data_IF_007583793215
#
_entry.id   IF_007583793215
#
_cell.length_a   1.000
_cell.length_b   1.000
_cell.length_c   1.000
_cell.angle_alpha   90.00
_cell.angle_beta   90.00
_cell.angle_gamma   90.00
#
_symmetry.space_group_name_H-M   'P 1'
#
loop_
_entity.id
_entity.type
_entity.pdbx_description
1 polymer ?
#
# COMPACT_ATOMS: atom_id res chain seq x y z
N UNK A 1 13.35 -15.41 12.16
CA UNK A 1 12.22 -14.14 11.32
C UNK A 1 10.85 -14.55 11.88
N UNK A 2 10.41 -15.45 10.99
CA UNK A 2 8.83 -15.73 10.94
C UNK A 2 8.14 -16.23 12.27
N UNK A 3 9.01 -16.97 13.69
CA UNK A 3 8.47 -16.69 14.59
C UNK A 3 8.34 -15.43 15.63
N UNK A 4 9.75 -14.44 15.09
CA UNK A 4 9.48 -13.60 15.76
C UNK A 4 8.17 -12.34 15.11
N UNK A 5 7.86 -12.55 13.72
CA UNK A 5 6.61 -11.76 13.23
C UNK A 5 5.42 -11.93 13.86
N UNK A 6 4.95 -13.50 14.02
CA UNK A 6 4.05 -14.27 14.24
C UNK A 6 3.62 -14.06 16.00
N UNK A 7 4.49 -14.07 16.78
CA UNK A 7 5.03 -13.36 18.33
C UNK A 7 4.19 -11.93 18.37
N UNK A 8 4.66 -11.40 17.65
CA UNK A 8 4.57 -9.96 17.58
C UNK A 8 3.34 -9.37 17.44
N UNK A 9 3.17 -10.41 15.98
CA UNK A 9 1.58 -10.30 15.47
C UNK A 9 0.15 -10.52 16.73
N UNK A 10 0.82 -11.76 16.99
CA UNK A 10 -0.74 -12.04 18.10
C UNK A 10 -0.54 -10.82 19.34
N UNK A 11 0.80 -10.78 19.87
CA UNK A 11 1.00 -9.93 20.77
C UNK A 11 0.26 -8.77 20.69
N UNK A 12 0.04 -7.94 19.28
CA UNK A 12 -0.36 -6.84 19.36
C UNK A 12 -1.77 -6.89 18.91
N UNK A 13 -2.53 -7.69 18.09
CA UNK A 13 -3.67 -8.76 18.18
C UNK A 13 -4.50 -8.37 19.60
N UNK A 14 -3.74 -9.38 20.37
CA UNK A 14 -4.27 -9.49 22.32
C UNK A 14 -4.18 -8.21 22.63
N UNK A 15 -3.71 -7.40 22.55
CA UNK A 15 -3.08 -6.16 23.63
C UNK A 15 -4.21 -4.54 22.71
N UNK A 16 -4.10 -4.87 21.52
CA UNK A 16 -4.90 -3.61 20.58
C UNK A 16 -6.07 -3.60 20.04
N UNK A 17 -6.28 -5.00 19.81
CA UNK A 17 -7.77 -5.53 19.62
C UNK A 17 -8.10 -4.70 18.32
N UNK A 18 -7.59 -4.12 17.10
CA UNK A 18 -7.95 -3.53 16.07
C UNK A 18 -8.97 -3.98 14.95
N UNK A 19 -9.69 -3.32 15.02
CA UNK A 19 -10.95 -3.89 13.84
C UNK A 19 -10.48 -4.07 12.37
N UNK A 20 -9.05 -3.47 12.00
CA UNK A 20 -8.40 -3.76 10.72
C UNK A 20 -6.98 -3.53 10.66
N UNK A 21 -6.26 -4.87 10.25
CA UNK A 21 -4.70 -4.60 10.38
C UNK A 21 -4.26 -4.65 8.81
N UNK A 22 -3.48 -3.63 8.46
CA UNK A 22 -2.95 -3.06 7.05
C UNK A 22 -1.99 -3.49 6.77
N UNK A 23 -1.34 -4.94 5.63
CA UNK A 23 0.44 -4.81 5.30
C UNK A 23 0.67 -4.57 3.83
N UNK A 24 1.19 -3.15 3.82
CA UNK A 24 1.81 -2.68 3.00
C UNK A 24 2.79 -3.11 2.33
N UNK A 25 2.42 -4.39 1.50
CA UNK A 25 3.15 -5.05 0.47
C UNK A 25 4.19 -5.76 1.08
N UNK A 26 5.23 -6.56 0.27
CA UNK A 26 6.13 -7.76 0.48
C UNK A 26 5.87 -9.08 1.97
N UNK A 27 4.77 -8.99 1.37
CA UNK A 27 4.18 -10.12 2.05
C UNK A 27 4.99 -11.43 2.14
N UNK A 28 5.05 -11.85 1.07
CA UNK A 28 6.10 -12.94 0.45
C UNK A 28 7.60 -12.49 0.22
N UNK A 29 9.14 -13.51 0.79
CA UNK A 29 9.99 -12.90 0.47
C UNK A 29 10.25 -12.80 -1.01
N UNK A 30 10.30 -14.43 -1.16
CA UNK A 30 9.90 -14.76 -2.95
C UNK A 30 9.41 -15.17 -3.83
N UNK A 31 8.37 -14.62 -3.39
CA UNK A 31 6.93 -14.35 -4.19
C UNK A 31 7.31 -14.26 -5.96
N UNK A 32 7.84 -13.50 -5.86
CA UNK A 32 8.60 -13.27 -7.46
C UNK A 32 9.20 -13.74 -8.23
N UNK A 33 9.66 -15.26 -7.71
CA UNK A 33 10.02 -16.26 -8.54
C UNK A 33 9.69 -17.71 -7.94
N UNK A 34 8.61 -17.54 -6.78
CA UNK A 34 8.53 -18.76 -6.03
C UNK A 34 7.79 -19.50 -7.31
N UNK A 35 8.01 -21.12 -7.50
CA UNK A 35 7.00 -22.09 -8.08
C UNK A 35 5.91 -22.01 -7.57
N UNK A 36 4.67 -22.87 -7.79
CA UNK A 36 3.41 -22.96 -7.31
C UNK A 36 3.31 -23.22 -6.23
N UNK A 37 3.95 -24.32 -5.91
CA UNK A 37 4.90 -25.36 -4.50
C UNK A 37 4.84 -24.60 -3.37
N UNK A 38 6.08 -23.53 -3.63
CA UNK A 38 6.81 -22.78 -3.03
C UNK A 38 5.77 -21.90 -2.48
N UNK A 39 4.94 -21.09 -3.48
CA UNK A 39 4.34 -20.28 -2.98
C UNK A 39 2.64 -20.68 -1.98
N UNK A 40 2.33 -21.88 -2.54
CA UNK A 40 1.41 -22.53 -1.97
C UNK A 40 2.25 -22.81 -0.06
N UNK A 41 3.37 -23.28 0.31
CA UNK A 41 4.15 -23.14 0.99
C UNK A 41 3.92 -22.05 1.84
N UNK A 42 4.43 -20.84 1.26
CA UNK A 42 4.33 -19.16 1.63
C UNK A 42 3.19 -19.17 2.33
N UNK A 43 2.13 -19.55 0.98
CA UNK A 43 0.28 -19.48 1.69
C UNK A 43 0.11 -19.84 2.84
N UNK A 44 0.89 -21.04 3.02
CA UNK A 44 0.51 -21.68 4.35
C UNK A 44 1.13 -20.56 5.45
N UNK A 45 2.40 -20.79 5.37
CA UNK A 45 3.14 -19.80 6.71
C UNK A 45 2.57 -18.59 7.13
N UNK A 46 2.11 -17.65 6.00
CA UNK A 46 1.56 -16.74 5.89
C UNK A 46 0.30 -16.87 6.98
N UNK A 47 -0.53 -17.38 6.39
CA UNK A 47 -2.17 -17.85 7.48
C UNK A 47 -2.13 -18.56 8.65
N UNK A 48 -0.58 -19.20 9.19
CA UNK A 48 -0.07 -19.47 10.27
C UNK A 48 -0.03 -18.41 10.78
N UNK A 49 1.10 -17.23 10.30
CA UNK A 49 1.84 -16.08 11.83
C UNK A 49 0.93 -15.14 11.69
N UNK A 50 0.14 -14.66 10.27
CA UNK A 50 -1.23 -13.53 10.74
C UNK A 50 -2.39 -14.18 10.99
N UNK A 51 -2.44 -15.33 11.84
CA UNK A 51 -3.63 -15.56 11.70
C UNK A 51 -4.69 -14.97 13.11
N UNK A 52 -5.76 -14.35 12.73
CA UNK A 52 -6.48 -13.19 13.45
C UNK A 52 -8.01 -13.89 13.56
N UNK A 53 -8.54 -13.04 14.70
CA UNK A 53 -10.25 -13.80 14.88
C UNK A 53 -10.62 -13.09 14.32
N UNK A 54 -12.03 -13.33 13.71
CA UNK A 54 -13.17 -13.44 12.63
C UNK A 54 -13.45 -11.38 12.39
N UNK A 55 -13.41 -11.09 13.76
CA UNK A 55 -13.97 -9.49 13.70
C UNK A 55 -12.73 -8.60 12.97
N UNK A 56 -11.78 -9.06 13.49
CA UNK A 56 -10.28 -8.20 12.49
C UNK A 56 -10.37 -8.44 11.50
N UNK A 57 -10.31 -7.67 10.33
CA UNK A 57 -9.81 -8.00 8.88
C UNK A 57 -8.32 -7.48 8.73
N UNK A 58 -7.88 -8.27 7.92
CA UNK A 58 -6.59 -8.32 7.54
C UNK A 58 -6.83 -8.05 6.16
N UNK A 59 -5.87 -6.91 5.50
CA UNK A 59 -5.72 -6.06 4.16
C UNK A 59 -4.42 -6.33 3.86
N UNK A 60 -3.87 -6.63 2.94
CA UNK A 60 -2.71 -6.31 2.17
C UNK A 60 -2.38 -5.91 0.52
N UNK A 61 -1.97 -5.14 0.74
CA UNK A 61 -1.67 -4.28 -0.87
C UNK A 61 -0.27 -5.18 -1.27
N UNK A 62 -0.08 -5.08 -2.14
CA UNK A 62 0.99 -5.91 -3.48
C UNK A 62 2.13 -4.89 -3.20
N UNK A 63 3.01 -6.01 -2.76
CA UNK A 63 4.76 -4.55 -3.34
C UNK A 63 5.81 -5.91 -3.57
N UNK A 64 6.44 -5.91 -4.21
CA UNK A 64 7.78 -5.94 -4.83
C UNK A 64 8.41 -7.44 -4.93
N UNK A 65 8.55 -7.58 -3.88
CA UNK A 65 8.87 -8.71 -3.69
C UNK A 65 7.56 -9.92 -4.03
N UNK A 66 6.21 -9.74 -3.48
CA UNK A 66 5.42 -10.67 -3.91
C UNK A 66 5.31 -11.10 -5.94
N UNK A 67 5.37 -9.73 -6.09
CA UNK A 67 4.79 -10.01 -8.24
C UNK A 67 6.50 -9.53 -8.43
N UNK A 68 7.33 -9.27 -8.29
CA UNK A 68 8.49 -8.73 -9.00
C UNK A 68 8.61 -7.02 -9.05
N UNK A 69 9.55 -6.67 -8.85
CA UNK A 69 9.98 -5.06 -9.87
C UNK A 69 9.32 -5.50 -11.29
N UNK A 70 8.71 -4.02 -11.82
CA UNK A 70 8.28 -3.65 -12.83
C UNK A 70 7.97 -4.53 -14.23
N UNK A 71 9.93 -4.76 -14.44
CA UNK A 71 10.24 -5.73 -15.61
C UNK A 71 10.19 -7.01 -15.25
N UNK A 72 9.86 -7.42 -14.06
CA UNK A 72 9.70 -9.29 -13.88
C UNK A 72 8.09 -8.94 -13.51
N UNK A 73 7.17 -8.17 -13.24
CA UNK A 73 5.82 -8.55 -13.18
C UNK A 73 5.11 -9.23 -14.20
N UNK A 74 4.26 -9.96 -14.07
CA UNK A 74 3.71 -10.63 -14.53
C UNK A 74 2.38 -10.92 -14.30
N UNK A 75 1.29 -10.95 -15.10
CA UNK A 75 -0.54 -11.10 -15.29
C UNK A 75 -0.52 -12.44 -13.84
N UNK A 76 0.31 -13.43 -14.24
CA UNK A 76 0.20 -14.27 -13.31
C UNK A 76 0.33 -14.30 -12.13
N UNK A 77 1.58 -13.45 -11.75
CA UNK A 77 2.31 -12.94 -10.23
C UNK A 77 1.07 -12.06 -10.08
N UNK A 78 0.58 -11.33 -10.05
CA UNK A 78 -0.49 -10.05 -9.62
C UNK A 78 -1.62 -11.17 -9.31
N UNK A 79 -2.31 -11.99 -10.60
CA UNK A 79 -3.91 -12.66 -10.66
C UNK A 79 -3.70 -13.42 -9.51
N UNK A 80 -2.58 -14.31 -9.08
CA UNK A 80 -2.48 -14.93 -7.83
C UNK A 80 -2.39 -14.20 -6.34
N UNK A 81 -1.76 -13.27 -6.31
CA UNK A 81 -1.65 -12.57 -5.15
C UNK A 81 -3.33 -12.06 -5.12
N UNK A 82 -4.09 -11.14 -6.23
CA UNK A 82 -5.29 -10.79 -6.04
C UNK A 82 -5.92 -12.08 -5.74
N UNK A 83 -6.05 -12.65 -6.09
CA UNK A 83 -7.07 -14.15 -5.85
C UNK A 83 -6.53 -14.37 -3.93
N UNK A 84 -5.31 -14.17 -3.89
CA UNK A 84 -5.14 -15.07 -2.21
C UNK A 84 -5.79 -13.63 -1.30
N UNK A 85 -5.96 -12.49 -1.34
CA UNK A 85 -5.86 -11.55 -1.04
C UNK A 85 -7.31 -10.66 -0.70
N UNK A 86 -7.95 -11.21 -1.82
CA UNK A 86 -9.07 -10.11 -2.44
C UNK A 86 -8.67 -8.82 -2.43
N UNK A 87 -7.74 -8.88 -3.93
CA UNK A 87 -7.09 -7.45 -3.71
C UNK A 87 -7.38 -7.46 -5.14
N UNK A 88 -7.68 -6.25 -5.73
CA UNK A 88 -7.54 -5.99 -7.56
C UNK A 88 -6.57 -4.40 -7.33
N UNK A 89 -5.56 -4.49 -8.51
CA UNK A 89 -4.58 -3.39 -8.60
C UNK A 89 -5.13 -2.05 -9.03
N UNK A 90 -5.74 -1.22 -7.90
CA UNK A 90 -6.50 -0.67 -7.31
C UNK A 90 -7.65 -1.36 -6.92
N UNK A 91 -8.37 -0.88 -5.86
CA UNK A 91 -9.17 -1.12 -4.87
C UNK A 91 -9.65 -0.20 -3.61
N UNK A 92 -11.21 -0.06 -3.65
CA UNK A 92 -11.49 1.08 -3.08
C UNK A 92 -12.44 -0.27 -1.83
N UNK A 93 -11.84 0.29 -0.25
CA UNK A 93 -13.06 -0.56 0.50
C UNK A 93 -13.31 0.70 1.61
N UNK A 94 -14.36 0.33 2.10
CA UNK A 94 -14.86 1.36 3.46
C UNK A 94 -15.12 0.88 4.53
N UNK A 95 -14.60 1.48 5.43
CA UNK A 95 -14.93 0.80 7.04
C UNK A 95 -15.35 2.09 8.04
N UNK A 96 -16.39 1.78 8.46
CA UNK A 96 -16.83 3.13 9.72
C UNK A 96 -16.70 4.58 9.27
N UNK A 97 -17.55 4.82 7.74
CA UNK A 97 -17.85 6.17 7.26
C UNK A 97 -15.83 6.58 6.44
N UNK A 98 -14.96 5.31 6.38
CA UNK A 98 -13.38 6.31 6.20
C UNK A 98 -13.31 4.65 4.11
N UNK A 99 -12.77 5.71 3.36
CA UNK A 99 -12.78 5.56 2.34
C UNK A 99 -11.17 5.51 2.11
N UNK A 100 -10.86 3.87 2.12
CA UNK A 100 -9.47 3.40 1.80
C UNK A 100 -9.03 2.88 0.40
N UNK A 101 -7.91 3.60 -0.57
CA UNK A 101 -7.66 3.05 -1.71
C UNK A 101 -6.53 2.56 -1.40
N UNK A 102 -6.74 1.10 -1.80
CA UNK A 102 -5.45 0.33 -2.11
C UNK A 102 -4.93 0.51 -3.40
N UNK A 103 -3.34 0.99 -3.60
CA UNK A 103 -2.67 1.15 -4.82
C UNK A 103 -1.76 -0.12 -5.14
N UNK A 104 -1.91 -0.42 -6.48
CA UNK A 104 -0.86 -1.37 -6.66
C UNK A 104 0.57 -0.64 -7.36
N UNK A 105 1.31 -0.03 -6.36
CA UNK A 105 2.08 1.02 -6.46
C UNK A 105 3.63 0.21 -7.56
N UNK A 106 3.36 -1.19 -7.78
CA UNK A 106 4.28 -1.84 -8.60
C UNK A 106 3.89 -1.40 -10.33
N UNK A 107 3.05 -1.00 -10.35
CA UNK A 107 1.94 -1.28 -11.61
C UNK A 107 2.13 0.04 -11.74
N UNK A 108 2.70 1.15 -11.18
CA UNK A 108 2.59 2.72 -11.58
C UNK A 108 3.89 3.31 -12.82
N UNK A 109 4.11 2.34 -13.30
CA UNK A 109 5.24 2.59 -14.12
C UNK A 109 5.29 3.91 -14.96
N UNK A 110 4.55 4.21 -15.57
CA UNK A 110 4.04 4.98 -16.50
C UNK A 110 4.68 4.73 -18.02
N UNK A 111 4.78 3.02 -18.29
CA UNK A 111 5.45 3.08 -19.41
C UNK A 111 4.03 2.42 -20.81
N UNK A 112 2.55 2.45 -19.97
CA UNK A 112 1.80 2.20 -20.52
C UNK A 112 1.62 0.77 -20.92
N UNK A 113 2.28 0.03 -19.98
CA UNK A 113 1.93 -2.44 -19.75
C UNK A 113 0.67 -2.10 -19.71
N UNK A 114 -0.10 -3.31 -20.11
CA UNK A 114 -1.08 -3.70 -19.97
C UNK A 114 -1.36 -3.64 -18.66
N UNK A 115 -0.85 -4.00 -17.68
CA UNK A 115 -1.21 -4.25 -16.38
C UNK A 115 -1.60 -3.19 -15.75
N UNK A 116 -0.46 -1.92 -15.74
CA UNK A 116 -0.51 -0.60 -15.82
C UNK A 116 -1.83 0.16 -15.95
N UNK A 117 -2.18 0.47 -17.25
CA UNK A 117 -2.99 0.46 -17.95
C UNK A 117 -4.78 0.01 -17.43
N UNK A 118 -4.47 -1.14 -17.27
CA UNK A 118 -5.49 -1.40 -16.52
C UNK A 118 -5.42 -0.88 -14.79
N UNK A 119 -4.41 -1.08 -13.93
CA UNK A 119 -4.36 -0.39 -13.27
C UNK A 119 -4.83 0.95 -12.67
N UNK A 120 -4.39 1.66 -13.88
CA UNK A 120 -4.82 3.06 -13.80
C UNK A 120 -6.10 3.43 -14.01
N UNK A 121 -6.39 2.76 -14.95
CA UNK A 121 -8.16 2.47 -14.76
C UNK A 121 -9.26 2.99 -14.01
N UNK A 122 -8.97 1.71 -13.28
CA UNK A 122 -9.75 1.25 -11.86
C UNK A 122 -9.38 2.47 -10.99
N UNK A 123 -8.19 2.99 -10.81
CA UNK A 123 -8.06 3.91 -9.96
C UNK A 123 -8.74 5.32 -10.60
N UNK A 124 -8.24 5.73 -11.57
CA UNK A 124 -9.54 6.95 -12.25
C UNK A 124 -10.96 7.02 -12.27
N UNK A 125 -11.46 5.42 -12.53
CA UNK A 125 -12.37 5.50 -12.16
C UNK A 125 -12.90 5.39 -10.32
N UNK A 126 -12.68 5.27 -9.63
CA UNK A 126 -12.66 4.95 -8.40
C UNK A 126 -12.23 6.69 -7.86
N UNK A 127 -11.50 7.33 -8.58
CA UNK A 127 -11.21 9.02 -8.49
C UNK A 127 -13.14 9.64 -8.99
N UNK A 128 -13.25 9.43 -10.13
CA UNK A 128 -14.17 10.05 -10.55
C UNK A 128 -15.67 9.68 -9.07
N UNK A 129 -15.63 8.17 -8.93
CA UNK A 129 -16.60 7.77 -7.75
C UNK A 129 -16.59 8.68 -6.08
N UNK A 130 -15.00 8.76 -5.99
CA UNK A 130 -14.73 9.64 -4.49
C UNK A 130 -15.25 10.81 -4.80
N UNK A 131 -14.75 11.66 -5.97
CA UNK A 131 -15.27 12.65 -6.26
C UNK A 131 -17.12 13.04 -6.15
N UNK A 132 -17.05 12.62 -7.07
CA UNK A 132 -19.17 12.68 -7.18
C UNK A 132 -19.60 12.55 -5.69
N UNK A 133 -19.06 12.09 -4.92
CA UNK A 133 -19.56 11.54 -3.68
C UNK A 133 -19.20 12.73 -2.49
N UNK A 134 -18.41 13.40 -2.90
CA UNK A 134 -17.97 14.64 -2.02
C UNK A 134 -19.19 15.65 -2.69
N UNK A 135 -19.46 15.71 -4.13
CA UNK A 135 -20.39 16.80 -4.38
C UNK A 135 -21.50 17.77 -3.62
N UNK A 136 -21.61 18.60 -3.24
CA UNK A 136 -22.71 18.98 -2.90
C UNK A 136 -23.32 18.93 -3.52
N UNK A 137 -25.22 18.59 -3.07
CA UNK A 137 -26.09 18.34 -3.48
C UNK A 137 -27.00 19.17 -4.31
N UNK A 138 -26.59 20.58 -4.48
CA UNK A 138 -26.70 21.68 -4.83
C UNK A 138 -26.21 21.95 -6.36
N UNK A 139 -25.15 21.03 -7.18
CA UNK A 139 -24.70 21.17 -7.97
C UNK A 139 -24.45 19.47 -8.69
N UNK A 140 -25.24 18.72 -8.40
CA UNK A 140 -25.50 17.48 -8.87
C UNK A 140 -24.99 17.44 -10.55
N UNK A 141 -23.36 17.36 -10.80
CA UNK A 141 -23.32 17.36 -12.49
C UNK A 141 -23.92 16.13 -12.61
N UNK A 142 -24.53 16.08 -14.16
CA UNK A 142 -24.85 14.98 -14.99
C UNK A 142 -24.38 13.77 -14.86
N UNK A 143 -22.75 14.20 -14.82
CA UNK A 143 -22.05 13.23 -14.86
C UNK A 143 -21.97 12.47 -13.48
N UNK A 144 -22.67 12.60 -12.65
CA UNK A 144 -22.62 11.09 -11.26
C UNK A 144 -23.80 11.37 -10.73
N UNK A 145 -25.36 11.55 -11.79
CA UNK A 145 -26.20 10.63 -11.72
C UNK A 145 -26.38 9.03 -11.22
N UNK A 146 -25.50 8.40 -11.97
CA UNK A 146 -25.41 7.15 -12.09
C UNK A 146 -24.21 6.57 -10.93
N UNK A 147 -23.34 6.95 -10.32
CA UNK A 147 -22.79 6.77 -9.26
C UNK A 147 -23.14 6.52 -7.95
N UNK A 148 -22.92 5.18 -7.62
CA UNK A 148 -23.02 4.85 -6.34
C UNK A 148 -22.35 5.76 -5.01
N UNK A 149 -22.83 6.64 -4.07
CA UNK A 149 -22.46 7.28 -3.33
C UNK A 149 -21.85 6.62 -2.68
N UNK A 150 -20.53 7.28 -2.03
CA UNK A 150 -19.67 6.56 -1.00
C UNK A 150 -19.49 7.59 0.23
N UNK A 151 -19.24 7.55 1.36
CA UNK A 151 -18.66 7.86 2.80
C UNK A 151 -18.14 9.64 1.96
N UNK A 152 -18.58 10.75 2.06
CA UNK A 152 -17.93 11.72 1.76
C UNK A 152 -16.64 12.36 2.51
N UNK A 153 -15.52 11.23 2.75
CA UNK A 153 -14.35 11.46 3.32
C UNK A 153 -13.69 11.13 2.28
N UNK A 154 -12.37 12.77 2.38
CA UNK A 154 -10.96 12.70 1.78
C UNK A 154 -10.30 11.39 2.05
N UNK A 155 -9.93 10.17 1.04
CA UNK A 155 -9.40 9.00 1.26
C UNK A 155 -7.99 9.01 2.06
N UNK A 156 -7.92 7.85 2.58
CA UNK A 156 -6.54 7.30 2.73
C UNK A 156 -5.76 6.19 1.75
N UNK A 157 -4.93 6.80 1.14
CA UNK A 157 -4.13 5.93 -0.06
C UNK A 157 -3.17 4.89 0.76
N UNK A 158 -3.02 3.84 0.48
CA UNK A 158 -2.61 2.25 1.31
C UNK A 158 -1.65 1.92 -0.01
N UNK A 159 -0.23 1.78 0.06
CA UNK A 159 0.34 1.14 -1.37
C UNK A 159 1.58 0.59 -0.42
N UNK A 160 2.76 0.06 -1.34
CA UNK A 160 3.88 -0.36 -1.02
C UNK A 160 4.90 0.51 -1.19
N UNK A 161 5.35 1.18 -2.24
CA UNK A 161 6.16 2.58 -2.68
C UNK A 161 5.95 3.66 -1.96
N UNK A 162 6.49 4.58 -1.75
CA UNK A 162 6.40 5.52 -1.17
C UNK A 162 5.95 6.81 -2.39
N UNK A 163 5.37 7.63 -2.34
CA UNK A 163 5.40 8.50 -3.33
C UNK A 163 6.75 8.94 -3.79
N UNK A 164 7.03 9.55 -4.48
CA UNK A 164 8.78 10.27 -4.71
C UNK A 164 8.64 11.47 -3.60
N UNK A 165 10.15 10.94 -3.06
CA UNK A 165 11.09 12.17 -2.46
C UNK A 165 12.22 11.90 -3.02
N UNK A 166 13.26 12.72 -2.76
CA UNK A 166 14.62 12.59 -3.01
C UNK A 166 15.42 11.22 -2.73
N UNK A 167 15.52 11.75 -1.45
CA UNK A 167 15.84 10.44 -0.30
C UNK A 167 14.95 10.42 1.07
N UNK A 168 15.70 10.00 1.99
CA UNK A 168 15.02 10.03 3.68
C UNK A 168 15.92 10.77 4.24
N UNK A 169 16.77 11.60 3.30
CA UNK A 169 17.14 12.90 4.52
C UNK A 169 16.58 13.80 5.97
N UNK A 170 15.89 13.92 4.80
CA UNK A 170 14.29 14.83 5.91
C UNK A 170 13.50 13.98 6.96
N UNK A 171 14.33 12.92 7.53
CA UNK A 171 13.37 11.44 7.69
C UNK A 171 13.97 11.72 9.41
N UNK A 172 13.01 11.69 10.22
CA UNK A 172 13.37 11.67 11.80
C UNK A 172 13.19 10.57 12.40
N UNK A 173 13.09 10.28 14.28
CA UNK A 173 13.05 8.98 14.58
C UNK A 173 13.45 8.37 15.32
N UNK A 174 12.96 6.97 15.93
CA UNK A 174 13.45 5.95 16.25
C UNK A 174 13.82 4.83 14.92
N UNK A 175 12.77 5.25 14.27
CA UNK A 175 13.01 3.96 13.38
C UNK A 175 13.36 4.38 12.00
N UNK A 176 13.52 5.85 11.71
CA UNK A 176 14.38 6.59 10.40
C UNK A 176 15.74 5.39 10.37
N UNK A 177 16.47 5.79 8.71
CA UNK A 177 17.15 5.21 8.07
C UNK A 177 18.44 5.75 8.99
N UNK A 178 19.32 5.06 8.94
CA UNK A 178 20.51 5.78 9.46
C UNK A 178 21.02 6.65 8.79
N UNK A 179 22.22 7.38 9.47
CA UNK A 179 22.75 8.77 8.81
C UNK A 179 23.05 8.51 7.31
N UNK A 180 24.01 7.63 7.10
CA UNK A 180 24.41 6.59 6.25
C UNK A 180 23.49 6.47 5.06
N UNK A 181 22.79 5.95 5.52
CA UNK A 181 20.98 5.40 4.33
C UNK A 181 20.86 6.71 3.70
N UNK A 182 19.88 7.41 4.72
CA UNK A 182 19.04 8.30 4.49
C UNK A 182 19.41 9.61 3.69
N UNK A 183 20.61 9.64 3.08
CA UNK A 183 20.77 10.71 2.17
C UNK A 183 21.30 9.81 1.44
N UNK A 184 20.94 8.81 0.73
CA UNK A 184 21.46 8.27 -0.29
C UNK A 184 20.16 8.55 -1.32
N UNK A 185 20.35 9.18 -2.69
CA UNK A 185 19.20 9.49 -3.72
C UNK A 185 18.73 7.82 -4.16
N UNK A 186 17.25 8.50 -4.29
CA UNK A 186 16.39 7.63 -4.31
C UNK A 186 16.07 7.22 -6.10
N UNK A 187 15.96 5.84 -6.55
CA UNK A 187 15.75 5.76 -7.97
C UNK A 187 14.20 5.70 -7.97
N UNK A 188 13.67 6.35 -8.67
CA UNK A 188 12.31 6.63 -9.19
C UNK A 188 11.72 5.46 -9.82
N UNK A 189 10.80 4.50 -9.67
CA UNK A 189 10.09 3.69 -10.21
C UNK A 189 11.29 2.34 -9.61
N UNK A 190 11.60 2.71 -8.50
CA UNK A 190 12.76 1.44 -8.03
C UNK A 190 12.15 1.33 -6.42
N UNK A 191 13.24 2.24 -6.17
CA UNK A 191 12.57 3.27 -4.28
C UNK A 191 11.82 3.70 -4.22
N UNK A 192 10.92 4.72 -5.16
CA UNK A 192 9.96 5.06 -4.82
C UNK A 192 9.08 5.34 -6.12
N UNK A 193 7.48 5.41 -6.15
CA UNK A 193 7.07 6.34 -7.59
C UNK A 193 7.45 7.10 -8.16
N UNK A 194 7.50 7.20 -9.80
CA UNK A 194 7.81 8.76 -10.40
C UNK A 194 7.03 9.50 -9.79
N UNK A 195 7.69 10.91 -10.12
CA UNK A 195 6.96 12.00 -9.44
C UNK A 195 5.65 12.41 -10.79
N UNK A 196 5.64 11.96 -11.93
CA UNK A 196 4.35 11.73 -12.42
C UNK A 196 3.51 10.77 -12.21
N UNK A 197 3.91 9.80 -11.47
CA UNK A 197 3.04 9.25 -10.56
C UNK A 197 2.53 9.31 -9.60
N UNK A 198 3.23 10.35 -8.34
CA UNK A 198 3.21 10.89 -7.22
C UNK A 198 2.34 11.88 -7.45
N UNK A 199 2.18 12.67 -8.33
CA UNK A 199 1.18 13.52 -8.97
C UNK A 199 0.12 13.36 -9.48
N UNK A 200 -0.10 12.26 -10.06
CA UNK A 200 -1.48 11.74 -10.07
C UNK A 200 -2.09 11.03 -9.63
N UNK A 201 -1.51 10.53 -8.34
CA UNK A 201 -2.25 9.73 -7.01
C UNK A 201 -2.50 10.78 -6.25
N UNK A 202 -1.86 11.87 -5.95
CA UNK A 202 -2.39 13.41 -5.27
C UNK A 202 -3.69 14.43 -5.75
N UNK A 203 -3.49 14.08 -7.15
CA UNK A 203 -4.44 14.53 -8.07
C UNK A 203 -6.20 13.86 -8.05
N UNK A 204 -5.74 13.05 -8.22
CA UNK A 204 -7.21 11.94 -8.53
C UNK A 204 -7.93 11.76 -7.27
N UNK A 205 -6.95 11.72 -5.82
CA UNK A 205 -7.91 11.18 -4.57
C UNK A 205 -7.47 12.45 -3.62
N UNK A 206 -6.58 13.48 -4.04
CA UNK A 206 -6.55 14.84 -2.67
C UNK A 206 -6.97 13.97 -1.62
N UNK A 207 -5.96 13.24 -0.94
CA UNK A 207 -5.88 12.03 0.11
C UNK A 207 -5.53 12.88 1.73
N UNK A 208 -6.18 12.70 2.27
CA UNK A 208 -5.89 12.91 3.74
C UNK A 208 -4.43 12.49 4.29
N UNK A 209 -3.93 11.07 4.17
CA UNK A 209 -3.02 10.33 4.18
C UNK A 209 -2.92 9.72 3.54
N UNK A 210 -1.50 9.09 3.29
CA UNK A 210 -0.90 8.22 2.34
C UNK A 210 -0.29 7.15 3.03
N UNK A 211 -0.03 6.20 3.52
CA UNK A 211 0.90 5.02 3.92
C UNK A 211 1.00 4.39 2.88
N UNK A 212 2.80 4.05 3.44
CA UNK A 212 3.70 3.50 2.42
C UNK A 212 5.00 2.53 3.18
N UNK A 213 5.43 1.53 2.36
CA UNK A 213 6.19 0.97 2.86
C UNK A 213 7.46 0.55 2.19
N UNK A 214 8.37 -0.10 1.74
CA UNK A 214 8.97 -0.29 0.74
C UNK A 214 10.79 -0.08 1.29
N UNK A 215 10.99 0.76 1.92
CA UNK A 215 12.24 1.47 2.39
C UNK A 215 12.82 1.17 3.65
N UNK A 216 11.66 0.28 4.14
CA UNK A 216 11.95 -0.60 5.12
C UNK A 216 12.13 -0.02 7.00
N UNK A 217 11.88 1.57 6.90
CA UNK A 217 12.57 2.88 7.72
C UNK A 217 11.22 3.51 7.53
N UNK A 218 10.76 4.14 9.17
CA UNK A 218 9.81 4.85 8.93
C UNK A 218 10.37 6.21 8.05
N UNK A 219 9.29 6.53 7.75
CA UNK A 219 9.60 8.34 7.43
C UNK A 219 8.27 9.17 7.45
N UNK A 220 8.15 10.21 7.95
CA UNK A 220 7.16 10.70 7.59
C UNK A 220 7.54 12.37 6.77
N UNK A 221 6.67 12.25 5.85
CA UNK A 221 7.02 13.44 4.35
C UNK A 221 5.52 14.56 4.24
N UNK A 222 5.85 15.52 4.08
CA UNK A 222 4.76 16.50 3.65
C UNK A 222 4.60 16.88 2.33
N UNK A 223 3.67 16.73 1.28
CA UNK A 223 3.30 16.51 0.18
C UNK A 223 2.47 17.65 0.05
N UNK A 224 3.29 18.69 -1.28
CA UNK A 224 2.86 19.86 -1.66
C UNK A 224 2.26 20.69 -0.25
N UNK A 225 2.97 20.58 0.54
CA UNK A 225 2.57 21.36 2.56
C UNK A 225 1.42 21.08 2.91
N UNK A 226 0.67 19.96 2.44
CA UNK A 226 -0.47 19.55 3.36
C UNK A 226 -1.22 18.01 3.01
N UNK A 227 -0.21 17.08 2.38
CA UNK A 227 -1.01 15.76 2.44
C UNK A 227 0.67 14.90 3.23
N UNK A 228 -0.09 14.67 4.43
CA UNK A 228 1.24 13.82 5.13
C UNK A 228 0.93 12.51 4.37
N UNK A 229 2.54 12.07 4.01
CA UNK A 229 3.09 10.54 4.08
C UNK A 229 3.49 9.78 5.45
N UNK A 230 3.01 8.63 5.51
CA UNK A 230 3.99 7.70 7.02
C UNK A 230 4.07 6.72 5.92
N UNK A 231 5.51 6.38 5.56
CA UNK A 231 6.26 5.30 5.79
C UNK A 231 6.62 4.16 6.51
N UNK A 232 5.99 3.25 6.71
CA UNK A 232 6.21 2.08 8.03
C UNK A 232 7.31 1.44 7.34
N UNK A 233 8.09 1.01 8.56
CA UNK A 233 9.28 0.59 8.86
C UNK A 233 9.05 -1.11 9.09
N UNK A 234 9.98 -1.47 8.57
CA UNK A 234 9.40 -3.12 8.27
C UNK A 234 9.08 -3.72 9.13
N UNK A 235 8.02 -4.85 9.29
CA UNK A 235 7.47 -5.50 10.75
C UNK A 235 8.49 -7.09 10.95
N UNK A 236 9.83 -7.35 9.85
CA UNK A 236 10.38 -7.95 10.46
C UNK A 236 12.00 -7.77 10.49
N UNK A 237 12.39 -9.06 11.31
CA UNK A 237 13.77 -8.64 11.88
C UNK A 237 14.97 -8.98 11.41
N UNK A 238 14.72 -9.32 9.69
CA UNK A 238 15.45 -9.59 8.55
C UNK A 238 15.95 -8.55 7.99
N UNK A 239 15.01 -7.33 7.99
CA UNK A 239 15.49 -5.53 7.47
C UNK A 239 15.83 -4.56 8.20
N UNK A 240 15.81 -5.28 9.34
CA UNK A 240 15.56 -4.39 10.56
C UNK A 240 16.37 -5.11 11.88
N UNK A 241 16.85 -4.63 12.82
CA UNK A 241 17.03 -5.24 14.63
C UNK A 241 16.02 -4.37 15.02
N UNK A 242 14.77 -3.90 14.71
CA UNK A 242 13.88 -2.80 15.57
C UNK A 242 12.56 -3.15 14.80
N UNK A 243 12.44 -3.77 14.41
CA UNK A 243 10.78 -4.48 13.56
C UNK A 243 9.82 -3.57 14.64
N UNK A 244 9.18 -2.66 13.88
CA UNK A 244 8.04 -2.29 14.14
C UNK A 244 7.24 -2.03 13.51
N UNK A 245 5.65 -1.02 14.04
CA UNK A 245 4.10 -0.97 12.87
C UNK A 245 3.53 0.40 13.93
N UNK A 246 2.69 1.07 13.06
CA UNK A 246 1.79 2.30 13.52
C UNK A 246 0.95 1.92 14.18
N UNK A 247 -0.05 2.21 14.62
CA UNK A 247 -1.74 2.15 14.90
C UNK A 247 -2.28 3.37 14.62
#
# INVERSE_FOLDING_TARGET
REWQMERSFQTALWLLQPDVVFILGDVFDEGKWSSPQAWADDVRRFKKMFKHPLPTELVAVVGNHDVGFHYEMTAYKVNRFEKLFNFTSGKLITRKGINFVLVNSVAMEGDGCGICRASEAKLLALSHQLNCSQQKQNHSNKRCSDVEALPASEPILLQHYPLYRESDAECSGEDSAPPEEKNIPFKEKYDVLSREASQKLLWWFHPRLILSGHTHSACEVLHAGTVPEVSVPSFSWRNRNNPSFIM
#
